data_IF_571470558401
#
_entry.id   IF_571470558401
#
_cell.length_a   1.000
_cell.length_b   1.000
_cell.length_c   1.000
_cell.angle_alpha   90.00
_cell.angle_beta   90.00
_cell.angle_gamma   90.00
#
_symmetry.space_group_name_H-M   'P 1'
#
loop_
_entity.id
_entity.type
_entity.pdbx_description
1 polymer ?
#
# COMPACT_ATOMS: atom_id res chain seq x y z
N UNK A 1 -7.73 21.10 -16.03
CA UNK A 1 -8.16 19.99 -16.43
C UNK A 1 -8.08 19.28 -14.94
N UNK A 2 -8.74 18.98 -13.96
CA UNK A 2 -9.00 18.01 -13.17
C UNK A 2 -9.30 16.88 -13.31
N UNK A 3 -7.95 15.80 -13.32
CA UNK A 3 -8.91 14.39 -13.16
C UNK A 3 -9.76 14.10 -12.25
N UNK A 4 -11.00 13.38 -12.88
CA UNK A 4 -11.94 13.03 -11.42
C UNK A 4 -10.99 11.92 -10.92
N UNK A 5 -11.00 11.46 -9.94
CA UNK A 5 -10.40 10.56 -9.35
C UNK A 5 -9.42 10.82 -8.33
N UNK A 6 -9.63 10.42 -6.73
CA UNK A 6 -8.45 10.50 -5.66
C UNK A 6 -7.28 10.61 -6.38
N UNK A 7 -6.23 11.50 -5.83
CA UNK A 7 -4.74 11.73 -5.81
C UNK A 7 -4.19 10.29 -6.27
N UNK A 8 -3.72 9.84 -7.50
CA UNK A 8 -3.21 8.91 -8.31
C UNK A 8 -2.05 8.90 -7.20
N UNK A 9 -1.62 7.86 -6.62
CA UNK A 9 -0.59 7.67 -5.48
C UNK A 9 0.28 7.49 -6.85
N UNK A 10 1.54 8.11 -6.99
CA UNK A 10 2.76 7.59 -8.20
C UNK A 10 2.96 6.68 -7.91
N UNK A 11 2.66 5.71 -8.30
CA UNK A 11 3.06 4.18 -7.96
C UNK A 11 4.40 4.20 -8.76
N UNK A 12 4.96 4.72 -9.97
CA UNK A 12 6.06 4.57 -10.17
C UNK A 12 7.22 5.47 -8.73
N UNK A 13 7.05 6.53 -8.51
CA UNK A 13 8.02 6.57 -7.16
C UNK A 13 7.04 6.52 -5.86
N UNK A 14 6.82 5.38 -5.48
CA UNK A 14 7.04 4.28 -5.33
C UNK A 14 7.56 3.14 -5.45
N UNK A 15 7.54 2.36 -6.50
CA UNK A 15 8.14 1.25 -7.20
C UNK A 15 9.89 1.93 -7.00
N UNK A 16 10.50 3.15 -7.25
CA UNK A 16 11.60 3.56 -7.23
C UNK A 16 11.92 3.50 -5.96
N UNK A 17 11.05 4.01 -4.87
CA UNK A 17 11.73 4.10 -3.68
C UNK A 17 11.66 2.85 -2.75
N UNK A 18 10.88 2.15 -3.32
CA UNK A 18 10.99 0.53 -3.05
C UNK A 18 12.14 -0.22 -3.37
N UNK A 19 12.89 0.76 -4.49
CA UNK A 19 13.89 -0.38 -5.02
C UNK A 19 13.46 -1.46 -6.16
N UNK A 20 12.36 -1.09 -6.55
CA UNK A 20 11.33 -2.03 -7.35
C UNK A 20 11.84 -2.18 -8.97
N UNK A 21 12.75 -2.92 -9.44
CA UNK A 21 12.71 -2.72 -10.63
C UNK A 21 11.19 -3.22 -11.67
N UNK A 22 10.52 -2.60 -12.09
CA UNK A 22 9.39 -2.65 -12.69
C UNK A 22 9.66 -1.84 -14.02
N UNK A 23 8.67 -2.41 -15.00
CA UNK A 23 8.98 -1.85 -16.01
C UNK A 23 7.96 -0.96 -16.33
N UNK A 24 7.74 0.61 -17.37
CA UNK A 24 6.77 1.03 -17.45
C UNK A 24 5.98 0.51 -17.98
N UNK A 25 5.38 -0.43 -18.91
CA UNK A 25 4.50 -0.93 -19.28
C UNK A 25 3.78 -1.63 -18.27
N UNK A 26 4.38 -2.18 -17.64
CA UNK A 26 4.05 -3.67 -16.71
C UNK A 26 3.49 -2.42 -15.00
N UNK A 27 4.00 -1.47 -14.84
CA UNK A 27 3.12 -0.59 -13.81
C UNK A 27 2.16 0.16 -14.65
N UNK A 28 1.84 0.35 -15.79
CA UNK A 28 0.94 1.26 -16.40
C UNK A 28 -0.39 -0.14 -16.12
N UNK A 29 0.18 -1.47 -16.41
CA UNK A 29 -0.81 -2.45 -16.57
C UNK A 29 -1.26 -3.17 -15.16
N UNK A 30 -0.42 -2.68 -13.75
CA UNK A 30 -1.28 -3.08 -12.41
C UNK A 30 -1.71 -1.51 -11.94
N UNK A 31 -1.69 -0.35 -12.40
CA UNK A 31 -1.45 0.86 -11.62
C UNK A 31 -3.99 0.78 -11.38
N UNK A 32 -4.04 0.11 -12.55
CA UNK A 32 -5.84 0.43 -11.82
C UNK A 32 -6.08 -0.86 -11.46
N UNK A 33 -5.47 -2.27 -11.04
CA UNK A 33 -5.92 -2.76 -10.02
C UNK A 33 -4.79 -2.26 -8.65
N UNK A 34 -4.28 -1.93 -8.62
CA UNK A 34 -3.64 -1.30 -7.09
C UNK A 34 -4.59 -0.25 -7.04
N UNK A 35 -5.56 0.69 -7.89
CA UNK A 35 -6.56 1.47 -7.40
C UNK A 35 -7.32 1.02 -6.83
N UNK A 36 -7.76 0.20 -7.72
CA UNK A 36 -9.16 -0.91 -7.24
C UNK A 36 -8.51 -1.11 -5.30
N UNK A 37 -7.25 -1.58 -4.96
CA UNK A 37 -7.66 -2.42 -3.87
C UNK A 37 -7.06 -1.09 -3.44
N UNK A 38 -6.42 0.27 -3.36
CA UNK A 38 -6.44 1.37 -2.28
C UNK A 38 -8.09 1.96 -2.03
N UNK A 39 -8.47 1.77 -3.28
CA UNK A 39 -10.02 2.51 -2.50
C UNK A 39 -10.81 1.28 -1.69
N UNK A 40 -10.66 0.27 -1.88
CA UNK A 40 -10.94 -1.10 -0.96
C UNK A 40 -10.56 -0.65 0.67
N UNK A 41 -9.22 -1.08 0.49
CA UNK A 41 -8.59 -0.73 1.71
C UNK A 41 -7.88 0.34 2.73
N UNK A 42 -7.96 1.72 2.08
CA UNK A 42 -8.02 3.00 2.59
C UNK A 42 -8.92 3.18 3.78
N UNK A 43 -10.61 2.56 3.68
CA UNK A 43 -11.61 2.68 4.56
C UNK A 43 -11.13 2.18 6.01
N UNK A 44 -10.69 0.85 5.28
CA UNK A 44 -10.55 -0.29 6.85
C UNK A 44 -9.35 0.39 7.93
N UNK A 45 -8.47 0.99 7.24
CA UNK A 45 -7.25 1.67 7.97
C UNK A 45 -7.57 2.86 8.93
N UNK A 46 -8.72 3.45 8.27
CA UNK A 46 -9.20 4.52 9.51
C UNK A 46 -9.92 4.02 10.47
N UNK A 47 -10.66 2.53 10.72
CA UNK A 47 -11.17 1.95 11.76
C UNK A 47 -9.89 1.39 12.85
N UNK A 48 -8.96 1.03 12.53
CA UNK A 48 -7.40 0.27 13.11
C UNK A 48 -7.78 1.80 14.27
N UNK A 49 -7.63 0.97 15.67
CA UNK A 49 -6.91 1.58 17.27
C UNK A 49 -5.64 1.41 17.49
N UNK A 50 -5.15 2.52 18.05
CA UNK A 50 -4.00 2.20 18.61
C UNK A 50 -3.68 0.89 19.61
N UNK A 51 -4.52 0.29 20.46
CA UNK A 51 -4.58 -0.74 20.79
C UNK A 51 -4.63 -2.13 19.91
N UNK A 52 -4.95 -1.89 18.96
CA UNK A 52 -5.39 -3.12 18.00
C UNK A 52 -3.68 -3.84 17.67
N UNK A 53 -3.67 -5.15 18.48
CA UNK A 53 -2.32 -5.60 17.94
C UNK A 53 -2.41 -6.62 16.68
N UNK A 54 -1.12 -6.54 16.14
CA UNK A 54 -1.20 -7.44 14.59
C UNK A 54 -2.08 -8.93 15.07
N UNK A 55 -2.51 -9.78 13.93
CA UNK A 55 -2.91 -10.56 13.75
C UNK A 55 -1.53 -11.83 14.38
N UNK A 56 -0.63 -11.24 13.90
CA UNK A 56 0.53 -12.08 14.16
C UNK A 56 1.58 -11.33 14.87
N UNK A 57 1.55 -11.49 16.22
CA UNK A 57 3.23 -10.81 17.02
C UNK A 57 4.20 -11.77 17.02
N UNK A 58 5.75 -11.07 16.92
CA UNK A 58 6.53 -11.88 17.17
C UNK A 58 7.28 -11.26 18.28
N UNK A 59 7.32 -12.61 19.26
CA UNK A 59 8.14 -12.56 20.42
C UNK A 59 9.52 -12.62 20.38
N UNK A 60 10.32 -11.95 21.12
CA UNK A 60 11.97 -12.59 21.34
C UNK A 60 12.09 -13.43 22.27
N UNK A 61 12.47 -14.67 22.06
CA UNK A 61 12.50 -15.38 23.67
C UNK A 61 13.72 -14.63 24.45
N UNK A 62 13.18 -14.38 25.31
CA UNK A 62 14.10 -14.19 26.76
C UNK A 62 15.05 -15.35 27.25
N UNK A 63 16.07 -15.49 26.49
CA UNK A 63 16.97 -16.56 27.05
C UNK A 63 17.49 -16.06 28.98
N UNK A 64 16.67 -16.91 29.43
CA UNK A 64 17.24 -16.69 31.01
C UNK A 64 18.59 -17.38 31.08
#
# INVERSE_FOLDING_TARGET
>A
MKRPGGVVKDWRAMAKAGGLEVSERDLERIAGPLETLEEAFRPLAKELKAEDEPATAFHAEETE
#
